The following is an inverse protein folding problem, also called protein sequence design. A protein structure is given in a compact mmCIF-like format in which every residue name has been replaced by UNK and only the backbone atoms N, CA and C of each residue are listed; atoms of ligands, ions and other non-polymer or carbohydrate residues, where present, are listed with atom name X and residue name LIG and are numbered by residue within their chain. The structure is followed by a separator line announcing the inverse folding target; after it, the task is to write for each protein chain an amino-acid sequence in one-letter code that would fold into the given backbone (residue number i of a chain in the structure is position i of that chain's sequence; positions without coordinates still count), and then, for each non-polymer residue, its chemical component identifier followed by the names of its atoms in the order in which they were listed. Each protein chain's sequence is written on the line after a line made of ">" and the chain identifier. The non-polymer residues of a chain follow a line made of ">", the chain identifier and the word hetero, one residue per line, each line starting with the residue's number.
data_IF_691975430242
#
_entry.id   IF_691975430242
#
_cell.length_a   1.000
_cell.length_b   1.000
_cell.length_c   1.000
_cell.angle_alpha   90.00
_cell.angle_beta   90.00
_cell.angle_gamma   90.00
#
_symmetry.space_group_name_H-M   'P 1'
#
loop_
_entity.id
_entity.type
_entity.pdbx_description
1 polymer ?
#
# COMPACT_ATOMS: atom_id res chain seq x y z
N UNK A 1 18.27 2.58 -19.47
CA UNK A 1 18.16 2.98 -17.94
C UNK A 1 17.60 3.89 -18.14
N UNK A 2 15.63 3.54 -18.16
CA UNK A 2 14.18 4.83 -18.02
C UNK A 2 14.54 5.29 -16.90
N UNK A 3 14.94 6.60 -17.69
CA UNK A 3 14.36 8.03 -16.48
C UNK A 3 13.33 7.24 -15.28
N UNK A 4 14.00 7.17 -14.15
CA UNK A 4 12.60 7.10 -12.79
C UNK A 4 12.26 8.78 -12.90
N UNK A 5 10.54 8.54 -13.11
CA UNK A 5 10.34 10.29 -13.18
C UNK A 5 10.40 10.50 -11.90
N UNK A 6 10.60 11.86 -11.31
CA UNK A 6 9.73 11.65 -10.12
C UNK A 6 8.53 12.35 -9.91
N UNK A 7 7.93 11.49 -8.96
CA UNK A 7 6.40 11.54 -8.62
C UNK A 7 6.30 12.53 -7.83
N UNK A 8 5.39 13.74 -7.72
CA UNK A 8 5.03 14.16 -6.73
C UNK A 8 3.79 13.63 -5.90
N UNK A 9 3.53 14.48 -4.58
CA UNK A 9 2.64 13.96 -3.94
C UNK A 9 1.04 14.29 -4.10
N UNK A 10 1.12 14.66 -5.69
CA UNK A 10 -0.02 14.93 -6.40
C UNK A 10 -0.33 14.19 -7.50
N UNK A 11 0.73 12.80 -7.53
CA UNK A 11 0.09 11.64 -7.80
C UNK A 11 0.29 10.07 -7.24
N UNK A 12 -0.37 10.98 -6.00
CA UNK A 12 -0.62 10.26 -4.82
C UNK A 12 -2.53 9.74 -5.22
N UNK A 13 -3.06 8.40 -4.96
CA UNK A 13 -4.31 8.69 -4.77
C UNK A 13 -5.15 9.36 -3.64
N UNK A 14 -6.27 9.98 -4.34
CA UNK A 14 -7.26 10.50 -3.38
C UNK A 14 -6.54 11.64 -2.60
N UNK A 15 -5.63 12.46 -3.11
CA UNK A 15 -5.08 13.24 -2.20
C UNK A 15 -6.21 14.49 -1.70
N UNK A 16 -5.99 14.34 -0.16
CA UNK A 16 -6.85 15.16 0.75
C UNK A 16 -5.88 16.06 1.28
N UNK A 17 -6.30 17.31 1.18
CA UNK A 17 -5.90 18.28 2.09
C UNK A 17 -6.94 18.86 2.94
N UNK A 18 -6.70 18.94 4.02
CA UNK A 18 -8.07 19.36 5.20
C UNK A 18 -7.84 20.61 5.48
N UNK A 19 -9.15 21.66 5.41
CA UNK A 19 -8.50 23.13 5.91
C UNK A 19 -10.12 23.36 6.82
N UNK A 20 -10.85 21.97 7.08
CA UNK A 20 -11.78 21.96 8.41
C UNK A 20 -11.71 21.09 9.65
N UNK A 21 -12.37 20.91 10.62
CA UNK A 21 -12.56 20.53 11.57
C UNK A 21 -13.01 18.75 11.20
N UNK A 22 -11.66 18.21 11.60
CA UNK A 22 -11.52 16.53 11.38
C UNK A 22 -13.08 15.61 11.89
N UNK A 23 -13.20 14.69 10.93
CA UNK A 23 -14.89 14.17 11.41
C UNK A 23 -16.04 15.14 11.53
N UNK A 24 -16.14 16.22 11.03
CA UNK A 24 -17.03 17.11 11.02
C UNK A 24 -17.93 16.70 9.14
N UNK A 25 -19.17 17.01 9.10
CA UNK A 25 -19.91 16.70 8.03
C UNK A 25 -18.80 17.08 6.54
N UNK A 26 -18.50 17.98 6.74
CA UNK A 26 -17.70 19.09 5.20
C UNK A 26 -16.69 17.95 5.83
N UNK A 27 -15.78 17.63 6.26
CA UNK A 27 -14.40 16.84 6.47
C UNK A 27 -14.63 15.39 5.66
N UNK A 28 -15.85 14.82 6.03
CA UNK A 28 -16.33 13.62 5.49
C UNK A 28 -17.00 13.49 4.03
N UNK A 29 -17.78 14.57 3.94
CA UNK A 29 -18.14 14.90 2.20
C UNK A 29 -16.85 15.19 1.72
N UNK A 30 -15.89 15.53 2.29
CA UNK A 30 -14.74 16.38 1.69
C UNK A 30 -13.94 14.51 1.40
N UNK A 31 -13.66 13.90 1.87
CA UNK A 31 -12.93 12.49 1.71
C UNK A 31 -13.94 11.91 0.89
N UNK A 32 -15.11 11.50 0.99
CA UNK A 32 -15.64 10.73 0.19
C UNK A 32 -15.53 11.36 -1.13
N UNK A 33 -15.28 12.63 -1.56
CA UNK A 33 -15.28 13.22 -3.05
C UNK A 33 -13.95 12.66 -3.53
N UNK A 34 -12.99 12.80 -2.92
CA UNK A 34 -11.77 13.08 -3.44
C UNK A 34 -11.35 11.22 -3.26
N UNK A 35 -11.72 10.51 -1.99
CA UNK A 35 -11.04 9.21 -1.87
C UNK A 35 -11.50 8.52 -3.32
N UNK A 36 -10.49 7.55 -3.89
CA UNK A 36 -10.44 6.46 -4.98
C UNK A 36 -10.89 5.55 -4.92
N UNK A 37 -11.55 4.65 -5.02
CA UNK A 37 -12.00 3.20 -4.90
C UNK A 37 -11.12 2.50 -5.63
N UNK A 38 -10.21 1.58 -4.99
CA UNK A 38 -9.30 0.45 -5.16
C UNK A 38 -8.60 -0.64 -4.66
N UNK A 39 -8.48 -1.73 -5.56
CA UNK A 39 -8.25 -2.75 -5.22
C UNK A 39 -6.59 -3.18 -4.67
N UNK A 40 -6.69 -3.24 -3.05
CA UNK A 40 -4.63 -2.83 -2.92
C UNK A 40 -4.35 -3.81 -2.17
N UNK A 41 -3.26 -4.64 -2.94
CA UNK A 41 -2.87 -5.76 -1.92
C UNK A 41 -1.17 -5.45 -1.72
N UNK A 42 -1.00 -6.16 -0.56
CA UNK A 42 0.17 -5.90 0.37
C UNK A 42 1.26 -6.95 -0.31
N UNK A 43 1.99 -6.22 -0.63
CA UNK A 43 3.66 -7.43 -0.72
C UNK A 43 4.21 -7.56 -0.14
N UNK A 44 4.02 -7.59 1.10
CA UNK A 44 5.22 -7.74 2.04
C UNK A 44 4.17 -8.19 3.56
N UNK A 45 4.82 -8.72 4.22
CA UNK A 45 4.53 -9.44 5.67
C UNK A 45 5.82 -8.91 6.47
N UNK A 46 5.73 -8.57 7.95
CA UNK A 46 6.50 -7.70 8.71
C UNK A 46 8.00 -7.69 7.73
N UNK A 47 7.82 -7.01 6.64
CA UNK A 47 9.18 -6.09 6.32
C UNK A 47 9.62 -7.84 5.06
N UNK A 48 9.20 -8.59 4.93
CA UNK A 48 9.47 -9.62 4.12
C UNK A 48 8.59 -9.75 2.80
N UNK A 49 9.08 -9.86 1.69
CA UNK A 49 8.36 -9.30 0.64
C UNK A 49 8.27 -11.01 0.50
N UNK A 50 6.69 -11.38 -0.05
CA UNK A 50 5.94 -12.64 -0.11
C UNK A 50 6.68 -12.89 -1.29
N UNK A 51 6.54 -14.73 -1.77
CA UNK A 51 6.52 -14.76 -3.12
C UNK A 51 4.95 -14.84 -3.62
N UNK A 52 5.03 -14.69 -5.16
CA UNK A 52 4.11 -14.75 -6.07
C UNK A 52 2.99 -15.78 -5.68
N UNK A 53 3.10 -17.04 -5.65
CA UNK A 53 1.89 -18.12 -5.26
C UNK A 53 0.55 -17.77 -3.91
N UNK A 54 1.96 -17.30 -2.80
CA UNK A 54 1.54 -16.64 -1.53
C UNK A 54 0.38 -15.45 -1.63
N UNK A 55 0.88 -14.26 -2.61
CA UNK A 55 0.44 -13.02 -2.95
C UNK A 55 -1.06 -13.54 -3.73
N UNK A 56 -0.81 -13.99 -4.75
CA UNK A 56 -2.02 -14.95 -5.66
C UNK A 56 -3.26 -15.87 -5.48
N UNK A 57 -2.97 -16.32 -3.84
CA UNK A 57 -3.80 -16.68 -2.98
C UNK A 57 -4.66 -15.51 -1.77
N UNK A 58 -3.80 -14.34 -2.09
CA UNK A 58 -4.84 -13.59 -1.18
C UNK A 58 -5.77 -12.49 -1.84
N UNK A 59 -6.78 -12.43 -1.81
CA UNK A 59 -7.81 -11.23 -1.93
C UNK A 59 -7.34 -10.21 -1.42
N UNK A 60 -7.18 -8.91 -2.94
CA UNK A 60 -6.90 -7.46 -2.43
C UNK A 60 -7.84 -7.06 -1.64
N UNK A 61 -7.39 -6.13 -0.59
CA UNK A 61 -8.76 -5.44 0.32
C UNK A 61 -9.08 -4.08 -1.15
N UNK A 62 -10.85 -4.46 -1.47
CA UNK A 62 -11.48 -3.17 -1.94
C UNK A 62 -11.68 -1.95 -0.79
N UNK A 63 -10.86 -0.90 -0.96
CA UNK A 63 -11.03 0.07 -0.06
C UNK A 63 -11.36 1.67 -0.72
N UNK A 64 -11.75 2.67 -0.13
CA UNK A 64 -11.60 3.79 -0.34
C UNK A 64 -10.12 4.55 0.27
N UNK A 65 -8.80 4.84 -1.23
CA UNK A 65 -8.14 5.27 -0.90
C UNK A 65 -7.97 6.65 -0.67
N UNK A 66 -7.26 7.35 0.09
CA UNK A 66 -6.89 8.60 0.38
C UNK A 66 -5.85 8.32 0.69
N UNK A 67 -4.78 9.71 0.17
CA UNK A 67 -3.52 9.65 0.68
C UNK A 67 -3.95 11.51 1.13
N UNK A 68 -2.96 11.74 2.21
CA UNK A 68 -2.40 13.34 2.99
C UNK A 68 -1.31 13.23 3.47
N UNK A 69 -1.05 14.62 3.56
CA UNK A 69 0.66 14.88 4.26
C UNK A 69 0.16 14.82 5.58
N UNK A 70 1.42 14.00 6.35
CA UNK A 70 1.79 13.96 7.76
C UNK A 70 2.02 15.17 8.43
N UNK A 71 1.64 15.46 10.24
CA UNK A 71 2.39 16.38 10.75
C UNK A 71 3.85 16.65 10.49
N UNK A 72 4.26 15.77 10.23
CA UNK A 72 5.98 15.33 10.25
C UNK A 72 6.63 15.74 8.89
N UNK A 73 6.41 16.13 7.84
CA UNK A 73 6.55 16.95 6.42
C UNK A 73 6.24 15.58 5.65
N UNK A 74 5.63 14.27 6.12
CA UNK A 74 5.92 12.98 5.15
C UNK A 74 4.40 12.92 4.39
N UNK A 75 4.16 11.70 3.35
CA UNK A 75 3.19 11.03 2.99
C UNK A 75 2.48 10.36 3.78
N UNK A 76 1.30 10.28 3.79
CA UNK A 76 0.86 8.76 3.90
C UNK A 76 -0.53 8.44 3.12
N UNK A 77 -0.54 7.61 3.04
CA UNK A 77 -1.99 6.55 2.37
C UNK A 77 -2.62 5.40 2.91
N UNK A 78 -4.13 5.73 3.35
CA UNK A 78 -4.76 4.60 4.00
C UNK A 78 -5.83 4.19 2.91
N UNK A 79 -6.36 3.09 3.80
CA UNK A 79 -7.53 2.45 3.20
C UNK A 79 -8.70 2.38 4.16
N UNK A 80 -9.61 3.41 3.57
CA UNK A 80 -10.29 3.37 3.98
C UNK A 80 -11.97 2.61 3.97
N UNK A 81 -13.30 2.14 5.20
CA UNK A 81 -14.23 1.50 4.29
C UNK A 81 -15.09 2.69 3.79
N UNK A 82 -15.71 2.45 2.47
CA UNK A 82 -16.68 3.78 1.87
C UNK A 82 -17.92 4.54 2.89
N UNK A 83 -18.20 3.39 3.32
CA UNK A 83 -19.33 3.85 4.15
C UNK A 83 -18.85 4.85 5.10
N UNK A 84 -17.75 4.34 5.48
CA UNK A 84 -17.16 4.88 7.14
C UNK A 84 -16.34 5.78 6.87
N UNK A 85 -15.55 6.88 6.39
CA UNK A 85 -14.79 7.46 6.07
C UNK A 85 -13.78 7.74 6.71
N UNK A 86 -13.78 7.53 8.20
CA UNK A 86 -12.60 7.22 9.27
C UNK A 86 -12.09 6.50 9.47
N UNK A 87 -12.76 5.34 9.07
CA UNK A 87 -12.43 3.77 9.38
C UNK A 87 -11.58 3.29 8.95
N UNK A 88 -10.27 3.03 9.38
CA UNK A 88 -9.22 2.34 8.53
C UNK A 88 -9.62 0.89 8.65
N UNK A 89 -9.25 0.59 7.18
CA UNK A 89 -8.98 -1.17 7.07
C UNK A 89 -7.59 -1.82 7.59
N UNK A 90 -6.94 -0.71 7.15
CA UNK A 90 -5.39 -1.63 7.86
C UNK A 90 -4.77 -0.29 7.72
N UNK A 91 -3.52 0.00 8.47
CA UNK A 91 -2.45 1.05 9.22
C UNK A 91 -2.17 1.45 7.99
N UNK A 92 -2.20 2.61 7.55
CA UNK A 92 -1.72 3.48 6.79
C UNK A 92 -0.16 3.27 6.21
N UNK A 93 0.05 3.40 4.96
CA UNK A 93 1.51 3.31 4.28
C UNK A 93 1.81 4.79 4.98
N UNK A 94 2.93 5.32 5.36
CA UNK A 94 3.76 5.92 6.14
C UNK A 94 4.74 6.32 4.90
N UNK A 95 5.50 7.88 4.99
CA UNK A 95 6.48 8.17 4.43
C UNK A 95 6.19 7.88 2.68
N UNK A 96 5.12 7.77 2.61
CA UNK A 96 4.59 6.96 0.97
C UNK A 96 4.91 7.74 -0.57
N UNK A 97 5.53 7.25 -1.12
CA UNK A 97 5.80 7.45 -2.11
C UNK A 97 5.44 6.61 -3.77
N UNK A 98 5.02 7.61 -4.87
CA UNK A 98 4.41 6.45 -5.83
C UNK A 98 5.83 5.73 -6.92
N UNK A 99 6.29 4.39 -6.32
CA UNK A 99 7.12 4.03 -6.69
C UNK A 99 7.36 3.53 -8.47
N UNK A 100 5.98 3.14 -8.90
CA UNK A 100 5.73 3.05 -10.48
C UNK A 100 4.55 3.04 -10.70
N UNK A 101 3.67 3.56 -12.06
CA UNK A 101 2.81 3.67 -12.27
C UNK A 101 2.85 3.16 -13.95
N UNK A 102 1.42 2.54 -14.19
CA UNK A 102 1.36 1.86 -15.30
C UNK A 102 0.12 2.84 -16.06
N UNK A 103 0.48 2.40 -17.42
CA UNK A 103 -0.57 3.17 -18.34
C UNK A 103 -1.92 2.72 -17.91
N UNK A 104 -2.54 1.86 -17.21
CA UNK A 104 -4.11 1.33 -17.04
C UNK A 104 -4.39 2.29 -15.80
N UNK A 105 -3.40 2.61 -15.00
CA UNK A 105 -3.53 3.54 -13.73
C UNK A 105 -3.07 2.61 -12.71
N UNK A 106 -2.29 1.24 -12.61
CA UNK A 106 -2.01 0.59 -11.46
C UNK A 106 -1.03 1.46 -11.04
N UNK A 107 -0.57 1.18 -9.99
CA UNK A 107 0.38 1.79 -9.35
C UNK A 107 0.92 0.98 -8.05
N UNK A 108 1.85 1.06 -8.16
CA UNK A 108 3.22 0.70 -6.43
C UNK A 108 3.21 2.11 -5.58
N UNK A 109 2.75 1.66 -4.62
CA UNK A 109 3.10 2.65 -3.70
C UNK A 109 4.03 1.97 -2.40
N UNK A 110 4.91 2.66 -2.04
CA UNK A 110 5.97 2.24 -1.34
C UNK A 110 6.48 3.34 0.10
N UNK A 111 6.36 2.51 0.64
CA UNK A 111 6.64 3.15 2.07
C UNK A 111 6.71 2.23 3.82
N UNK A 112 6.18 2.79 4.91
CA UNK A 112 6.71 2.17 5.99
C UNK A 112 5.07 1.93 6.31
N UNK A 113 4.83 0.47 7.08
CA UNK A 113 3.74 -0.20 7.65
C UNK A 113 3.86 -0.40 9.11
N UNK A 114 3.15 0.37 9.84
CA UNK A 114 3.20 -0.12 11.39
C UNK A 114 2.36 -1.43 11.44
N UNK A 115 2.70 -2.80 12.58
CA UNK A 115 1.73 -3.43 13.17
C UNK A 115 0.32 -2.91 13.59
N UNK A 116 -0.42 -3.60 14.24
CA UNK A 116 -1.82 -3.04 14.96
C UNK A 116 -1.59 -2.92 15.55
N UNK A 117 -0.57 -3.12 16.69
CA UNK A 117 -0.07 -2.68 17.94
C UNK A 117 0.48 -1.67 17.66
N UNK A 118 1.40 -0.97 16.91
CA UNK A 118 2.02 0.50 16.21
C UNK A 118 3.32 -0.42 17.83
N UNK A 119 3.89 -1.64 17.82
CA UNK A 119 5.03 -1.84 18.55
C UNK A 119 6.28 -2.07 17.07
N UNK A 120 5.97 -2.52 16.07
CA UNK A 120 7.37 -2.59 14.89
C UNK A 120 6.88 -1.76 13.56
N UNK A 121 7.61 -1.63 12.76
CA UNK A 121 7.57 -0.62 11.36
C UNK A 121 8.65 -1.05 10.24
N UNK A 122 8.05 -1.68 9.56
CA UNK A 122 8.63 -2.10 8.01
C UNK A 122 8.51 -1.85 6.74
N UNK A 123 9.64 -1.32 5.92
CA UNK A 123 8.86 -1.21 4.80
C UNK A 123 7.72 -1.93 4.19
N UNK A 124 7.01 -1.12 3.65
CA UNK A 124 6.15 -1.84 2.76
C UNK A 124 5.43 -1.31 1.35
N UNK A 125 4.87 -2.56 0.33
CA UNK A 125 4.69 -1.89 -0.64
C UNK A 125 3.77 -2.43 -1.29
N UNK A 126 2.56 -1.72 -2.04
CA UNK A 126 1.12 -1.87 -2.20
C UNK A 126 1.10 -1.93 -3.88
N UNK A 127 0.35 -3.13 -4.05
CA UNK A 127 -0.32 -2.37 -5.36
C UNK A 127 -1.56 -2.43 -5.84
N UNK A 128 -1.97 -0.67 -5.96
CA UNK A 128 -2.59 -0.60 -6.09
C UNK A 128 -4.06 -0.74 -7.37
N UNK A 129 -4.52 -0.80 -7.82
CA UNK A 129 -5.58 -1.23 -9.18
C UNK A 129 -6.88 -1.12 -8.85
N UNK A 130 -7.78 -0.47 -10.38
CA UNK A 130 -8.75 0.10 -10.45
C UNK A 130 -9.87 -1.51 -10.18
N UNK A 131 -9.06 -2.85 -10.72
CA UNK A 131 -9.79 -3.91 -10.57
C UNK A 131 -8.95 -4.82 -10.25
N UNK A 132 -9.45 -6.07 -9.60
CA UNK A 132 -8.74 -7.61 -9.54
C UNK A 132 -8.07 -7.85 -10.23
N UNK A 133 -8.39 -7.69 -11.61
CA UNK A 133 -7.52 -8.41 -12.89
C UNK A 133 -6.58 -7.07 -13.24
N UNK A 134 -6.21 -5.98 -12.56
CA UNK A 134 -5.32 -5.35 -12.95
C UNK A 134 -4.20 -5.62 -11.63
N UNK A 135 -4.71 -5.64 -10.54
CA UNK A 135 -3.98 -6.27 -9.27
C UNK A 135 -3.24 -7.21 -9.90
N UNK A 136 -3.73 -8.19 -10.37
CA UNK A 136 -3.36 -9.41 -10.91
C UNK A 136 -2.19 -9.86 -11.90
N UNK A 137 -2.63 -8.82 -12.96
CA UNK A 137 -1.62 -8.36 -13.97
C UNK A 137 -0.20 -8.09 -13.42
N UNK A 138 -0.22 -7.20 -12.73
CA UNK A 138 0.61 -6.57 -12.02
C UNK A 138 1.69 -7.42 -11.44
N UNK A 139 1.18 -7.73 -10.51
CA UNK A 139 1.54 -9.91 -9.57
C UNK A 139 2.28 -10.46 -10.57
N UNK A 140 1.67 -10.45 -11.56
CA UNK A 140 2.43 -11.42 -12.61
C UNK A 140 3.28 -11.20 -13.43
N UNK A 141 3.49 -9.69 -13.90
CA UNK A 141 4.38 -9.03 -13.83
C UNK A 141 5.88 -8.66 -13.18
N UNK A 142 5.83 -9.19 -11.73
CA UNK A 142 6.46 -9.67 -11.30
C UNK A 142 7.24 -10.58 -10.08
N UNK A 143 6.51 -11.22 -10.51
CA UNK A 143 6.63 -12.91 -9.94
C UNK A 143 7.96 -13.27 -9.77
N UNK A 144 8.43 -13.68 -10.67
CA UNK A 144 10.10 -13.71 -10.73
C UNK A 144 11.05 -12.89 -10.04
N UNK A 145 10.50 -11.61 -9.52
CA UNK A 145 11.46 -10.78 -9.03
C UNK A 145 11.00 -10.97 -7.47
N UNK A 146 9.85 -11.01 -6.67
CA UNK A 146 8.95 -11.63 -6.32
C UNK A 146 9.55 -12.94 -5.19
N UNK A 147 9.49 -13.94 -6.17
CA UNK A 147 10.09 -14.87 -5.57
C UNK A 147 11.59 -15.51 -5.24
N UNK A 148 12.30 -14.59 -6.20
CA UNK A 148 13.86 -14.00 -5.71
C UNK A 148 13.48 -13.21 -4.37
N UNK A 149 12.69 -12.57 -4.30
CA UNK A 149 13.16 -11.49 -2.97
C UNK A 149 12.90 -12.27 -1.94
N UNK A 150 11.71 -13.04 -1.88
CA UNK A 150 11.30 -14.21 -0.86
C UNK A 150 12.48 -15.25 -0.88
N UNK A 151 12.87 -15.74 -1.60
CA UNK A 151 14.09 -16.91 -1.18
C UNK A 151 15.47 -16.37 -0.69
N UNK A 152 15.25 -14.81 -0.91
CA UNK A 152 16.68 -13.97 0.45
C UNK A 152 16.37 -14.05 1.61
N UNK A 153 15.13 -14.22 1.85
CA UNK A 153 14.68 -13.91 3.73
C UNK A 153 14.57 -15.69 3.94
N UNK A 154 14.04 -15.94 2.90
CA UNK A 154 14.19 -17.95 3.44
C UNK A 154 15.70 -18.63 3.47
N UNK A 155 16.98 -17.80 2.73
CA UNK A 155 17.83 -17.99 3.07
C UNK A 155 18.87 -18.26 4.78
N UNK A 156 19.33 -19.43 4.81
CA UNK A 156 19.53 -19.59 6.13
C UNK A 156 19.95 -18.53 6.92
N UNK A 157 20.00 -17.96 8.21
CA UNK A 157 20.22 -19.17 9.39
C UNK A 157 19.34 -20.42 10.28
N UNK A 158 18.20 -20.09 9.57
CA UNK A 158 16.78 -20.53 10.41
C UNK A 158 16.84 -22.12 9.99
N UNK A 159 17.89 -22.61 8.99
CA UNK A 159 17.89 -24.28 9.15
C UNK A 159 18.19 -24.97 10.16
N UNK A 160 19.01 -24.52 11.45
CA UNK A 160 19.59 -25.43 12.73
C UNK A 160 18.90 -25.08 13.57
N UNK A 161 18.18 -24.39 13.71
CA UNK A 161 17.70 -23.79 15.42
C UNK A 161 16.34 -24.20 15.63
N UNK A 162 15.90 -25.36 15.81
CA UNK A 162 14.74 -25.70 16.04
C UNK A 162 15.11 -26.94 17.23
N UNK A 163 14.61 -26.49 18.16
CA UNK A 163 15.07 -27.13 19.48
C UNK A 163 14.24 -28.52 19.22
N UNK A 164 14.95 -29.53 19.59
CA UNK A 164 13.86 -30.90 19.59
C UNK A 164 13.64 -31.24 20.45
#
# INVERSE_FOLDING_TARGET
>A
MEAVRKFEPEDLPGWYMSAVSPGSCFDLEARQRVGVDLYVLQLQFCGAYLCSPFLAGRAPILGMVISSTTPFNGNQTGIYRRAEPMKLMTYPLEQVEVWKKREDGTMLLRGEQWDEGEFSRWPQTWICGRNPSAVAAALRGMSAWLDREYAKVKRPPYANDRPR
#
